data_IF_511705289497
#
_entry.id   IF_511705289497
#
_cell.length_a   1.000
_cell.length_b   1.000
_cell.length_c   1.000
_cell.angle_alpha   90.00
_cell.angle_beta   90.00
_cell.angle_gamma   90.00
#
_symmetry.space_group_name_H-M   'P 1'
#
loop_
_entity.id
_entity.type
_entity.pdbx_description
1 polymer ?
#
# COMPACT_ATOMS: atom_id res chain seq x y z
N UNK A 1 -3.81 4.10 -71.22
CA UNK A 1 -3.36 3.69 -69.80
C UNK A 1 -2.07 3.50 -70.19
N UNK A 2 -1.28 3.74 -68.99
CA UNK A 2 -0.48 3.99 -68.40
C UNK A 2 0.41 2.47 -68.01
N UNK A 3 1.02 1.77 -68.50
CA UNK A 3 1.34 0.61 -68.36
C UNK A 3 2.06 0.34 -66.76
N UNK A 4 1.84 0.02 -65.58
CA UNK A 4 2.29 -0.20 -64.55
C UNK A 4 3.44 -1.37 -64.67
N UNK A 5 4.74 -1.06 -64.59
CA UNK A 5 5.39 -1.99 -64.33
C UNK A 5 5.53 -2.73 -63.01
N UNK A 6 6.01 -4.15 -63.19
CA UNK A 6 6.57 -4.95 -62.05
C UNK A 6 7.80 -5.15 -62.17
N UNK A 7 8.52 -5.46 -61.30
CA UNK A 7 9.69 -6.12 -60.65
C UNK A 7 9.86 -6.67 -59.59
N UNK A 8 10.73 -8.02 -59.82
CA UNK A 8 10.93 -9.02 -58.54
C UNK A 8 12.13 -8.94 -58.44
N UNK A 9 12.76 -8.56 -57.35
CA UNK A 9 14.27 -8.10 -56.42
C UNK A 9 14.52 -9.68 -55.70
N UNK A 10 15.42 -10.22 -56.41
CA UNK A 10 16.15 -11.77 -55.84
C UNK A 10 17.48 -11.39 -54.60
N UNK A 11 17.46 -9.78 -54.18
CA UNK A 11 18.30 -9.09 -53.42
C UNK A 11 17.70 -8.82 -52.60
N UNK A 12 18.47 -8.22 -51.03
CA UNK A 12 17.44 -7.92 -50.03
C UNK A 12 18.19 -6.74 -49.59
N UNK A 13 17.98 -5.76 -50.97
CA UNK A 13 18.25 -4.46 -51.46
C UNK A 13 17.39 -3.87 -52.61
N UNK A 14 17.14 -2.55 -52.79
CA UNK A 14 16.60 -1.92 -53.70
C UNK A 14 17.56 -1.63 -54.60
N UNK A 15 17.19 -1.56 -56.16
CA UNK A 15 18.18 -1.35 -57.02
C UNK A 15 18.92 0.04 -57.21
N UNK A 16 19.81 0.21 -57.44
CA UNK A 16 20.33 1.82 -56.97
C UNK A 16 19.28 2.94 -58.13
N UNK A 17 19.22 1.97 -58.89
CA UNK A 17 18.40 3.61 -59.55
C UNK A 17 17.23 2.25 -60.00
N UNK A 18 15.65 3.51 -60.02
CA UNK A 18 14.49 2.51 -59.93
C UNK A 18 14.01 3.56 -61.05
N UNK A 19 12.53 2.72 -61.97
CA UNK A 19 11.98 3.22 -62.89
C UNK A 19 10.58 3.88 -62.60
N UNK A 20 10.74 4.88 -63.00
CA UNK A 20 9.32 5.75 -62.28
C UNK A 20 8.40 4.94 -62.08
N UNK A 21 7.24 5.19 -61.69
CA UNK A 21 5.51 4.79 -61.35
C UNK A 21 6.30 2.88 -61.51
N UNK A 22 6.45 2.60 -61.15
CA UNK A 22 6.57 0.92 -61.37
C UNK A 22 6.89 0.05 -59.52
N UNK A 23 6.26 -0.75 -59.21
CA UNK A 23 5.96 -1.46 -58.64
C UNK A 23 7.48 -2.88 -58.13
N UNK A 24 8.06 -2.44 -57.08
CA UNK A 24 8.96 -3.91 -56.85
C UNK A 24 8.37 -4.69 -55.92
N UNK A 25 9.30 -5.72 -55.61
CA UNK A 25 8.71 -6.60 -54.70
C UNK A 25 10.22 -7.38 -54.07
N UNK A 26 10.26 -7.75 -53.55
CA UNK A 26 11.75 -7.86 -52.89
C UNK A 26 11.37 -9.05 -51.27
N UNK A 27 12.69 -9.60 -50.80
CA UNK A 27 12.74 -10.30 -49.80
C UNK A 27 13.73 -9.71 -49.01
N UNK A 28 13.73 -9.20 -47.63
CA UNK A 28 14.32 -8.53 -46.99
C UNK A 28 14.88 -9.36 -45.49
N UNK A 29 16.05 -9.20 -44.67
CA UNK A 29 16.49 -10.05 -43.37
C UNK A 29 15.88 -8.89 -42.82
N UNK A 30 15.20 -9.03 -41.77
CA UNK A 30 14.52 -7.67 -40.48
C UNK A 30 14.89 -8.83 -39.39
N UNK A 31 15.00 -8.13 -37.94
CA UNK A 31 15.46 -8.87 -36.77
C UNK A 31 14.38 -7.39 -36.03
N UNK A 32 13.51 -8.25 -35.79
CA UNK A 32 12.44 -7.75 -34.42
C UNK A 32 12.43 -8.37 -33.75
N UNK A 33 12.94 -7.99 -31.98
CA UNK A 33 12.45 -8.62 -30.85
C UNK A 33 13.68 -9.76 -30.85
N UNK A 34 14.69 -9.38 -31.38
CA UNK A 34 16.12 -10.23 -31.19
C UNK A 34 15.95 -11.70 -32.32
N UNK A 35 14.62 -11.72 -33.10
CA UNK A 35 14.55 -12.97 -34.16
C UNK A 35 14.79 -12.02 -35.42
N UNK A 36 15.82 -12.61 -36.44
CA UNK A 36 15.73 -12.94 -37.39
C UNK A 36 14.74 -13.14 -38.19
N UNK A 37 14.42 -12.96 -39.78
CA UNK A 37 13.56 -13.36 -40.13
C UNK A 37 13.42 -12.54 -41.34
N UNK A 38 13.29 -13.60 -42.65
CA UNK A 38 13.28 -13.33 -44.32
C UNK A 38 11.38 -13.04 -44.29
N UNK A 39 11.29 -11.80 -44.80
CA UNK A 39 9.90 -11.03 -45.19
C UNK A 39 10.00 -10.39 -46.49
N UNK A 40 8.85 -10.41 -46.66
CA UNK A 40 8.43 -9.81 -48.28
C UNK A 40 8.04 -8.85 -47.83
N UNK A 41 8.87 -7.64 -49.15
CA UNK A 41 8.51 -6.18 -48.57
C UNK A 41 8.16 -5.67 -50.31
N UNK A 42 7.19 -4.88 -50.37
CA UNK A 42 6.70 -4.27 -51.35
C UNK A 42 7.26 -2.68 -51.81
N UNK A 43 7.28 -1.97 -52.77
CA UNK A 43 7.84 -0.62 -52.90
C UNK A 43 6.95 -0.27 -54.58
N UNK A 44 6.91 0.90 -54.19
CA UNK A 44 6.01 1.86 -55.46
C UNK A 44 7.06 2.96 -55.54
N UNK A 45 7.48 3.36 -56.75
CA UNK A 45 8.06 4.73 -57.25
C UNK A 45 6.72 5.31 -57.33
N UNK A 46 7.17 6.76 -57.20
CA UNK A 46 6.94 7.62 -58.07
C UNK A 46 6.95 8.44 -59.49
N UNK A 47 6.82 9.17 -60.01
CA UNK A 47 7.27 9.89 -61.25
C UNK A 47 8.95 10.25 -61.39
N UNK A 48 9.63 10.20 -60.16
CA UNK A 48 10.80 10.77 -59.64
C UNK A 48 11.55 9.55 -59.79
N UNK A 49 10.76 8.54 -59.85
CA UNK A 49 12.00 7.32 -59.19
C UNK A 49 12.02 6.89 -57.57
N UNK A 50 11.45 7.66 -56.97
CA UNK A 50 11.65 8.01 -55.38
C UNK A 50 10.58 6.40 -54.80
N UNK A 51 11.53 5.58 -54.79
CA UNK A 51 10.49 4.98 -54.02
C UNK A 51 9.98 5.34 -52.70
N UNK A 52 8.57 4.10 -52.17
CA UNK A 52 7.84 4.69 -50.87
C UNK A 52 7.74 2.87 -50.77
N UNK A 53 8.08 2.45 -49.55
CA UNK A 53 7.62 1.34 -49.05
C UNK A 53 6.01 1.22 -49.17
N UNK A 54 5.40 -0.09 -49.36
CA UNK A 54 3.84 -0.39 -49.16
C UNK A 54 4.38 -2.04 -48.04
N UNK A 55 4.27 -1.64 -46.88
CA UNK A 55 3.92 -2.77 -45.31
C UNK A 55 5.64 -2.99 -45.44
N UNK A 56 6.53 -2.02 -44.97
CA UNK A 56 7.58 -2.47 -44.68
C UNK A 56 7.85 -2.61 -43.15
N UNK A 57 8.46 -3.66 -42.83
CA UNK A 57 8.47 -4.29 -41.12
C UNK A 57 9.04 -3.11 -40.22
N UNK A 58 9.76 -2.30 -40.10
CA UNK A 58 10.62 -1.55 -39.71
C UNK A 58 9.15 -0.68 -39.31
N UNK A 59 8.45 -0.05 -40.09
CA UNK A 59 7.59 0.97 -40.21
C UNK A 59 6.29 0.36 -39.45
N UNK A 60 5.95 -0.83 -39.01
CA UNK A 60 4.99 -1.53 -38.65
C UNK A 60 5.60 -1.66 -37.69
N UNK A 61 6.81 -1.78 -37.37
CA UNK A 61 7.62 -2.09 -35.99
C UNK A 61 7.60 -1.03 -34.92
N UNK A 62 7.69 -0.16 -35.73
CA UNK A 62 8.06 1.33 -35.04
C UNK A 62 6.37 1.76 -34.87
N UNK A 63 5.73 1.37 -35.74
CA UNK A 63 3.99 2.14 -35.15
C UNK A 63 3.39 0.94 -34.04
N UNK A 64 3.78 -0.28 -33.70
CA UNK A 64 3.48 -1.54 -32.98
C UNK A 64 4.31 -1.02 -32.06
N UNK A 65 5.32 -0.75 -31.64
CA UNK A 65 5.84 -0.50 -30.32
C UNK A 65 6.41 0.99 -29.83
N UNK A 66 5.76 2.45 -30.73
CA UNK A 66 4.87 2.93 -30.10
C UNK A 66 3.75 3.08 -29.38
N UNK A 67 3.00 2.40 -30.19
CA UNK A 67 1.56 1.98 -29.94
C UNK A 67 1.53 0.77 -28.14
N UNK A 68 2.44 0.31 -28.43
CA UNK A 68 3.18 -0.49 -27.33
C UNK A 68 3.52 0.27 -25.94
N UNK A 69 4.79 0.99 -26.43
CA UNK A 69 5.11 1.58 -25.52
C UNK A 69 4.44 2.67 -24.33
N UNK A 70 2.97 3.22 -25.54
CA UNK A 70 1.95 4.35 -25.07
C UNK A 70 1.21 3.46 -23.85
N UNK A 71 0.87 2.38 -24.41
CA UNK A 71 -0.12 1.35 -24.00
C UNK A 71 0.71 1.09 -22.27
N UNK A 72 1.84 0.82 -22.34
CA UNK A 72 2.51 0.48 -21.14
C UNK A 72 3.01 1.64 -20.18
N UNK A 73 2.88 2.80 -20.71
CA UNK A 73 3.18 3.67 -19.94
C UNK A 73 1.79 4.40 -19.26
N UNK A 74 0.88 3.51 -19.53
CA UNK A 74 -0.71 3.63 -18.99
C UNK A 74 -0.99 2.97 -17.96
N UNK A 75 0.08 1.76 -18.22
CA UNK A 75 -0.17 0.77 -16.76
C UNK A 75 0.26 0.98 -15.78
N UNK A 76 0.34 2.35 -14.86
CA UNK A 76 0.50 2.84 -13.25
C UNK A 76 -0.21 1.68 -13.21
N UNK A 77 0.56 0.49 -11.97
CA UNK A 77 -0.55 -0.28 -10.94
C UNK A 77 -1.37 0.37 -10.27
N UNK A 78 -1.19 1.73 -9.94
CA UNK A 78 -1.84 2.47 -8.99
C UNK A 78 -2.09 3.98 -9.40
N UNK A 79 -3.03 4.49 -9.96
CA UNK A 79 -3.36 5.90 -10.39
C UNK A 79 -3.38 6.63 -8.89
N UNK A 80 -2.93 8.14 -8.63
CA UNK A 80 -3.06 9.18 -7.69
C UNK A 80 -4.54 10.21 -8.23
N UNK A 81 -5.53 10.47 -7.33
CA UNK A 81 -5.98 11.44 -7.67
C UNK A 81 -5.94 12.37 -6.39
N UNK A 82 -6.06 13.74 -6.33
CA UNK A 82 -6.27 14.70 -5.56
C UNK A 82 -7.94 15.22 -4.96
N UNK A 83 -8.39 14.33 -5.33
CA UNK A 83 -10.06 14.10 -4.82
C UNK A 83 -10.97 13.21 -5.60
N UNK A 84 -12.11 13.00 -5.00
CA UNK A 84 -13.24 12.71 -5.65
C UNK A 84 -13.38 12.42 -7.30
N UNK A 85 -13.87 14.00 -7.95
CA UNK A 85 -13.95 14.26 -9.09
C UNK A 85 -12.74 14.15 -9.96
N UNK A 86 -11.36 14.07 -10.01
CA UNK A 86 -10.36 13.84 -10.34
C UNK A 86 -10.43 12.05 -10.61
N UNK A 87 -10.62 11.10 -9.48
CA UNK A 87 -10.70 9.94 -9.63
C UNK A 87 -11.89 9.99 -10.62
N UNK A 88 -12.74 10.33 -10.93
CA UNK A 88 -13.92 9.87 -11.68
C UNK A 88 -13.44 10.23 -13.16
N UNK A 89 -12.57 11.20 -13.27
CA UNK A 89 -11.99 11.51 -14.50
C UNK A 89 -11.40 10.67 -15.12
N UNK A 90 -10.27 9.91 -14.18
CA UNK A 90 -9.19 9.27 -14.31
C UNK A 90 -9.86 7.97 -14.99
N UNK A 91 -10.81 7.61 -14.11
CA UNK A 91 -11.68 6.08 -14.76
C UNK A 91 -12.50 6.48 -15.96
N UNK A 92 -12.49 7.82 -16.30
CA UNK A 92 -12.72 7.60 -17.85
C UNK A 92 -11.99 7.75 -18.92
N UNK A 93 -10.51 7.93 -18.31
CA UNK A 93 -9.44 7.38 -19.29
C UNK A 93 -9.71 5.99 -19.49
N UNK A 94 -8.79 5.17 -20.28
CA UNK A 94 -8.99 4.30 -20.29
C UNK A 94 -9.83 3.02 -20.41
N UNK A 95 -10.87 3.28 -21.00
CA UNK A 95 -12.39 2.66 -21.22
C UNK A 95 -12.53 1.04 -21.34
N UNK A 96 -11.17 0.19 -21.02
CA UNK A 96 -10.60 -0.86 -21.33
C UNK A 96 -9.64 -1.51 -20.48
N UNK A 97 -9.64 -0.66 -19.32
CA UNK A 97 -8.66 -1.15 -18.29
C UNK A 97 -9.02 -1.38 -16.91
N UNK A 98 -9.03 -1.90 -15.81
CA UNK A 98 -9.52 -1.73 -14.33
C UNK A 98 -8.60 -1.26 -13.96
N UNK A 99 -9.19 -0.08 -12.62
CA UNK A 99 -7.77 0.38 -12.28
C UNK A 99 -7.92 0.69 -10.59
N UNK A 100 -6.64 0.31 -9.94
CA UNK A 100 -6.30 1.24 -8.57
C UNK A 100 -6.23 2.32 -8.39
N UNK A 101 -6.93 3.21 -7.94
CA UNK A 101 -7.00 4.95 -7.35
C UNK A 101 -7.11 4.70 -6.28
N UNK A 102 -5.49 5.57 -5.99
CA UNK A 102 -5.48 6.20 -4.19
C UNK A 102 -5.98 7.89 -4.58
N UNK A 103 -6.88 8.17 -3.60
CA UNK A 103 -7.38 9.50 -3.43
C UNK A 103 -7.06 10.30 -2.29
N UNK A 104 -6.10 10.87 -2.97
CA UNK A 104 -5.37 12.11 -1.28
C UNK A 104 -6.98 13.01 -0.44
N UNK A 105 -7.66 13.30 -1.40
CA UNK A 105 -8.49 13.92 -0.22
C UNK A 105 -10.14 13.21 -0.87
N UNK A 106 -10.36 12.47 0.09
CA UNK A 106 -11.67 11.19 -0.35
C UNK A 106 -12.81 11.61 0.52
N UNK A 107 -12.97 12.67 1.09
CA UNK A 107 -14.02 13.30 1.78
C UNK A 107 -15.66 13.68 0.58
N UNK A 108 -15.13 13.89 -0.53
CA UNK A 108 -16.67 13.39 -1.59
C UNK A 108 -17.25 12.41 -1.75
N UNK A 109 -16.55 11.52 -0.97
CA UNK A 109 -17.42 10.20 -0.82
C UNK A 109 -18.13 9.92 0.71
N UNK A 110 -19.43 9.86 0.97
CA UNK A 110 -19.68 10.07 2.17
C UNK A 110 -19.65 9.18 3.05
N UNK A 111 -19.23 8.32 2.61
CA UNK A 111 -18.31 7.04 4.02
C UNK A 111 -17.44 7.31 4.25
N UNK A 112 -16.25 8.32 3.63
CA UNK A 112 -15.22 8.84 4.05
C UNK A 112 -15.05 10.24 4.77
N UNK A 113 -14.80 10.31 5.79
CA UNK A 113 -15.42 11.57 6.81
C UNK A 113 -13.82 12.52 6.81
N UNK A 114 -12.68 11.90 6.71
CA UNK A 114 -11.32 12.36 6.14
C UNK A 114 -10.70 11.68 5.69
N UNK A 115 -9.23 12.46 5.42
CA UNK A 115 -8.17 11.64 4.65
C UNK A 115 -8.26 11.28 3.31
N UNK A 116 -7.48 10.26 2.79
CA UNK A 116 -7.73 8.96 1.77
C UNK A 116 -8.34 7.76 1.46
N UNK A 117 -9.03 7.55 0.74
CA UNK A 117 -9.28 6.21 0.16
C UNK A 117 -8.48 6.20 -1.29
N UNK A 118 -8.47 4.28 -1.37
CA UNK A 118 -7.99 3.48 -2.79
C UNK A 118 -9.20 3.05 -2.63
N UNK A 119 -9.32 2.84 -4.08
CA UNK A 119 -10.69 2.77 -5.01
C UNK A 119 -10.24 1.56 -5.70
N UNK A 120 -11.35 0.23 -5.98
CA UNK A 120 -10.87 -0.43 -7.28
C UNK A 120 -12.06 0.05 -8.38
N UNK A 121 -11.48 0.14 -10.05
CA UNK A 121 -12.57 0.53 -10.81
C UNK A 121 -12.65 -0.56 -11.43
N UNK A 122 -13.67 -1.25 -11.72
CA UNK A 122 -14.41 -2.34 -12.41
C UNK A 122 -14.99 -1.65 -13.69
N UNK A 123 -14.08 -2.17 -14.90
CA UNK A 123 -14.94 -1.56 -16.26
C UNK A 123 -16.06 -2.29 -16.86
N UNK A 124 -16.28 -3.41 -16.78
CA UNK A 124 -17.43 -4.47 -16.79
C UNK A 124 -18.62 -3.60 -16.14
N UNK A 125 -18.32 -3.37 -14.59
CA UNK A 125 -19.39 -2.87 -14.01
C UNK A 125 -19.90 -1.49 -14.12
N UNK A 126 -18.96 -0.74 -14.73
CA UNK A 126 -18.63 0.66 -14.62
C UNK A 126 -18.77 1.48 -13.09
N UNK A 127 -17.98 1.01 -12.12
CA UNK A 127 -18.57 1.03 -10.85
C UNK A 127 -17.02 0.99 -9.83
N UNK A 128 -16.96 2.05 -9.23
CA UNK A 128 -15.90 1.96 -7.96
C UNK A 128 -16.28 1.07 -6.85
N UNK A 129 -15.60 0.35 -6.00
CA UNK A 129 -15.64 -0.69 -5.10
C UNK A 129 -14.39 0.07 -4.05
N UNK A 130 -14.42 0.35 -3.35
CA UNK A 130 -13.83 1.30 -2.00
C UNK A 130 -13.13 -0.28 -1.19
N UNK A 131 -11.52 -0.48 -1.30
CA UNK A 131 -11.06 -1.32 -1.30
C UNK A 131 -10.03 -0.93 0.36
N UNK A 132 -9.94 0.03 0.58
CA UNK A 132 -9.46 0.81 1.83
C UNK A 132 -9.74 2.07 2.18
N UNK A 133 -9.78 2.61 3.39
CA UNK A 133 -10.03 4.19 3.56
C UNK A 133 -8.64 4.19 4.29
N UNK A 134 -8.21 5.38 4.77
CA UNK A 134 -6.53 6.04 5.43
C UNK A 134 -7.24 7.07 6.23
N UNK A 135 -7.78 7.61 7.10
CA UNK A 135 -7.25 8.26 8.00
C UNK A 135 -6.12 7.98 8.95
N UNK A 136 -5.38 8.87 9.19
CA UNK A 136 -4.91 9.11 10.21
C UNK A 136 -5.41 8.68 11.37
N UNK A 137 -4.25 7.79 11.60
CA UNK A 137 -4.57 6.45 12.90
C UNK A 137 -3.91 7.30 14.14
N UNK A 138 -4.76 7.99 14.69
CA UNK A 138 -4.33 8.25 16.10
C UNK A 138 -4.42 7.06 17.31
N UNK A 139 -3.51 6.10 17.59
CA UNK A 139 -4.62 5.05 18.69
C UNK A 139 -4.04 5.99 19.98
N UNK A 140 -4.94 6.10 20.37
CA UNK A 140 -5.02 7.05 22.18
C UNK A 140 -5.94 5.73 22.75
N UNK A 141 -4.80 5.67 23.68
CA UNK A 141 -5.79 4.16 24.67
C UNK A 141 -6.26 5.05 26.06
N UNK A 142 -7.12 4.73 26.51
CA UNK A 142 -7.61 4.96 28.13
C UNK A 142 -7.50 4.21 28.88
N UNK A 143 -7.45 4.05 30.24
CA UNK A 143 -7.00 3.05 31.20
C UNK A 143 -8.08 2.23 30.51
N UNK A 144 -9.68 3.08 30.89
CA UNK A 144 -10.91 1.90 30.68
C UNK A 144 -11.00 1.01 29.05
N UNK A 145 -10.48 1.60 28.53
CA UNK A 145 -10.64 0.65 27.43
C UNK A 145 -9.56 -0.24 27.00
N UNK A 146 -8.85 -0.93 28.13
CA UNK A 146 -8.00 -1.97 28.37
C UNK A 146 -9.29 -3.50 28.84
N UNK A 147 -9.15 -4.25 27.54
CA UNK A 147 -9.95 -5.97 28.03
C UNK A 147 -8.87 -6.50 28.53
N UNK A 148 -9.74 -7.23 29.94
CA UNK A 148 -8.94 -7.84 30.78
C UNK A 148 -8.03 -7.11 31.55
N UNK A 149 -8.12 -6.37 31.94
CA UNK A 149 -7.42 -5.14 32.50
C UNK A 149 -8.01 -4.86 34.07
N UNK A 150 -7.42 -4.64 35.15
CA UNK A 150 -7.80 -4.69 36.52
C UNK A 150 -8.93 -3.20 36.29
N UNK A 151 -9.59 -4.16 37.57
CA UNK A 151 -10.85 -3.25 37.24
C UNK A 151 -10.51 -1.55 38.27
N UNK A 152 -9.10 -1.99 39.24
CA UNK A 152 -8.89 -0.37 39.88
C UNK A 152 -8.77 0.92 38.63
N UNK A 153 -8.52 1.70 39.12
CA UNK A 153 -9.06 3.05 38.17
C UNK A 153 -7.45 3.33 39.04
N UNK A 154 -6.31 4.00 38.23
CA UNK A 154 -5.34 4.81 38.51
C UNK A 154 -5.42 5.70 39.40
N UNK A 155 -6.03 5.85 39.92
CA UNK A 155 -6.42 6.69 41.21
C UNK A 155 -6.24 5.50 42.28
N UNK A 156 -6.91 4.14 42.29
CA UNK A 156 -6.64 3.49 43.03
C UNK A 156 -5.71 2.50 43.35
N UNK A 157 -4.55 2.94 41.98
CA UNK A 157 -3.60 2.13 42.31
C UNK A 157 -2.18 3.27 42.91
N UNK A 158 -2.64 4.17 42.68
CA UNK A 158 -1.68 5.39 43.11
C UNK A 158 -2.07 5.58 44.61
N UNK A 159 -3.37 4.85 45.39
CA UNK A 159 -3.69 4.90 46.63
C UNK A 159 -3.15 3.79 47.03
N UNK A 160 -3.15 2.72 46.36
CA UNK A 160 -2.66 0.93 47.23
C UNK A 160 -0.78 1.83 47.12
N UNK A 161 -0.68 2.34 46.04
CA UNK A 161 0.99 2.22 46.29
C UNK A 161 1.15 3.04 47.35
N UNK A 162 0.50 4.55 47.69
CA UNK A 162 0.58 5.49 48.82
C UNK A 162 0.71 4.58 50.02
N UNK A 163 -0.19 3.89 50.54
CA UNK A 163 -1.22 2.97 51.50
C UNK A 163 0.60 1.74 51.99
N UNK A 164 0.86 1.20 50.90
CA UNK A 164 1.41 0.18 51.42
C UNK A 164 2.48 -0.07 51.97
N UNK A 165 3.24 1.55 52.21
CA UNK A 165 4.44 1.92 53.23
C UNK A 165 4.17 2.85 54.17
N UNK A 166 2.39 3.06 54.54
CA UNK A 166 2.08 3.99 55.52
C UNK A 166 1.18 2.80 56.73
N UNK A 167 1.90 3.43 57.88
CA UNK A 167 0.92 2.49 59.48
C UNK A 167 0.82 3.94 60.30
N UNK A 168 -0.40 4.43 60.67
CA UNK A 168 -0.83 4.97 61.16
C UNK A 168 0.04 4.76 63.23
N UNK A 169 0.06 3.56 62.93
CA UNK A 169 0.33 3.45 64.59
C UNK A 169 1.82 2.71 64.33
N UNK A 170 2.40 3.27 63.33
CA UNK A 170 4.15 2.80 62.90
C UNK A 170 5.05 2.41 64.58
N UNK A 171 4.22 3.50 65.27
CA UNK A 171 5.43 3.53 66.54
C UNK A 171 4.92 2.91 67.50
N UNK A 172 4.28 2.35 67.59
CA UNK A 172 3.46 1.71 68.58
C UNK A 172 3.85 0.01 68.14
N UNK A 173 3.51 -0.63 66.79
CA UNK A 173 4.08 -1.54 66.10
C UNK A 173 5.92 -1.67 66.56
N UNK A 174 6.95 -0.81 66.38
CA UNK A 174 7.85 -0.61 66.27
C UNK A 174 8.01 -1.32 68.34
N UNK A 175 7.22 -1.25 68.48
CA UNK A 175 7.52 -1.18 70.39
C UNK A 175 7.21 -2.89 70.57
N UNK A 176 6.13 -3.41 70.23
CA UNK A 176 5.68 -4.90 69.86
C UNK A 176 6.74 -5.54 69.38
N UNK A 177 6.92 -6.90 69.96
CA UNK A 177 8.34 -7.76 69.47
C UNK A 177 8.31 -9.58 70.59
N UNK A 178 9.26 -10.05 70.13
CA UNK A 178 8.83 -11.79 70.75
C UNK A 178 10.21 -11.59 71.18
N UNK A 179 9.93 -12.42 72.60
CA UNK A 179 11.33 -12.99 73.68
C UNK A 179 12.08 -14.08 73.25
N UNK A 180 13.10 -14.77 73.32
CA UNK A 180 13.52 -15.69 73.27
C UNK A 180 12.81 -17.23 73.30
N UNK A 181 11.63 -16.85 74.03
CA UNK A 181 11.07 -18.23 74.69
C UNK A 181 9.59 -17.78 73.98
N UNK A 182 9.43 -17.13 72.67
CA UNK A 182 8.30 -16.87 71.57
C UNK A 182 7.01 -16.03 72.50
N UNK A 183 7.24 -15.78 73.92
CA UNK A 183 5.85 -14.68 73.77
C UNK A 183 6.08 -13.47 73.44
N UNK A 184 4.62 -13.00 72.97
CA UNK A 184 4.28 -11.52 72.90
C UNK A 184 5.35 -10.18 74.09
N UNK A 185 5.90 -9.24 73.51
CA UNK A 185 6.31 -8.11 74.40
C UNK A 185 6.00 -6.88 73.82
N UNK A 186 6.00 -5.99 74.98
CA UNK A 186 5.84 -4.62 74.76
C UNK A 186 6.96 -3.82 75.38
N UNK A 187 7.46 -3.23 74.58
CA UNK A 187 8.85 -2.29 74.83
C UNK A 187 9.65 -3.67 75.56
N UNK A 188 10.09 -4.80 74.87
CA UNK A 188 10.74 -5.57 75.25
C UNK A 188 10.29 -6.65 76.81
N UNK A 189 9.42 -6.61 77.29
CA UNK A 189 8.57 -6.34 78.33
C UNK A 189 7.80 -7.65 78.17
N UNK A 190 7.92 -9.17 78.41
CA UNK A 190 6.26 -10.23 78.36
C UNK A 190 5.33 -9.79 78.96
N UNK A 191 4.46 -9.56 78.14
CA UNK A 191 2.86 -9.72 78.25
C UNK A 191 2.43 -11.07 78.62
N UNK A 192 2.16 -10.69 80.27
CA UNK A 192 1.44 -12.27 80.87
C UNK A 192 2.35 -12.36 81.74
N UNK A 193 3.99 -12.30 81.57
CA UNK A 193 4.83 -12.64 82.35
C UNK A 193 5.10 -12.16 83.73
N UNK A 194 4.54 -11.10 84.39
CA UNK A 194 4.68 -10.39 85.40
C UNK A 194 3.38 -10.79 86.42
N UNK A 195 3.65 -10.89 87.51
CA UNK A 195 2.18 -10.75 88.62
C UNK A 195 1.07 -9.89 88.04
N UNK A 196 0.01 -10.72 87.03
CA UNK A 196 -1.16 -9.94 86.77
C UNK A 196 -1.87 -9.29 87.71
N UNK A 197 -2.63 -8.21 87.32
CA UNK A 197 -3.44 -7.22 88.45
C UNK A 197 -4.76 -8.46 88.86
N UNK A 198 -4.59 -9.67 88.02
CA UNK A 198 -5.73 -10.78 88.34
C UNK A 198 -5.44 -11.38 89.22
N UNK A 199 -3.78 -11.84 89.04
CA UNK A 199 -3.81 -12.82 90.01
C UNK A 199 -3.82 -12.52 91.75
N UNK A 200 -4.58 -11.53 91.61
CA UNK A 200 -4.32 -11.10 93.03
C UNK A 200 -5.78 -10.63 93.47
N UNK A 201 -6.76 -10.83 92.52
CA UNK A 201 -8.40 -11.40 92.89
C UNK A 201 -8.36 -12.85 93.24
N UNK A 202 -8.89 -13.18 94.11
CA UNK A 202 -9.27 -14.46 94.45
C UNK A 202 -10.77 -14.36 94.13
N UNK A 203 -10.96 -14.77 92.91
CA UNK A 203 -12.68 -15.18 92.70
C UNK A 203 -12.85 -16.55 93.55
#
# INVERSE_FOLDING_TARGET
>A
MAQLKFHKIDGSLLPNQLEPSAFYYMQREVTVGGQTQMVAEGYLTNQAGEARALGNVALIGNIASELIAQYMANMQAIRLATNIANRNAIAAEDPQINKLILVAGATGDSTVTAGSALYFYDVSEGAFTKVAEYESMDIQFTWGSLVDGPESTPAQVDEAVAKAHAHANKGVLDLLGENASQQLTYRGAAIGGGAMEWATVNW
#
